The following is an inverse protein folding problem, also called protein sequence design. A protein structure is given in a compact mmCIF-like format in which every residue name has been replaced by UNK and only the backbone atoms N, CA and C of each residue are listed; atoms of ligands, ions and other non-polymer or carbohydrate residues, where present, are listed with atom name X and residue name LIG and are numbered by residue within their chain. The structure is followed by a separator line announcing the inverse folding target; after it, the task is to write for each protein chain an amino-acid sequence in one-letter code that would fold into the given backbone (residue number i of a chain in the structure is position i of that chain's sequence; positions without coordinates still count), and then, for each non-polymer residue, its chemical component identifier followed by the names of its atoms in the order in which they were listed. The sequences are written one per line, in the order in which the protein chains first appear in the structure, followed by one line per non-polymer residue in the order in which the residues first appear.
data_IF_922373752674
#
_entry.id   IF_922373752674
#
_cell.length_a   1.000
_cell.length_b   1.000
_cell.length_c   1.000
_cell.angle_alpha   90.00
_cell.angle_beta   90.00
_cell.angle_gamma   90.00
#
_symmetry.space_group_name_H-M   'P 1'
#
loop_
_entity.id
_entity.type
_entity.pdbx_description
1 polymer ?
#
# COMPACT_ATOMS: atom_id res chain seq x y z
N UNK A 1 -18.52 -11.95 -1.78
CA UNK A 1 -17.14 -11.09 -0.79
C UNK A 1 -15.98 -10.96 -1.41
N UNK A 2 -15.67 -10.12 -1.24
CA UNK A 2 -14.61 -9.15 -1.69
C UNK A 2 -13.69 -9.85 -0.64
N UNK A 3 -12.47 -10.31 -0.76
CA UNK A 3 -11.51 -11.00 -0.09
C UNK A 3 -10.19 -10.24 0.04
N UNK A 4 -10.76 -9.40 0.65
CA UNK A 4 -9.41 -8.13 0.84
C UNK A 4 -8.15 -9.02 1.18
N UNK A 5 -7.26 -8.68 0.18
CA UNK A 5 -5.63 -9.33 0.55
C UNK A 5 -5.15 -8.34 1.22
N UNK A 6 -3.88 -8.78 1.91
CA UNK A 6 -2.75 -7.79 2.85
C UNK A 6 -1.31 -8.19 2.65
N UNK A 7 -0.54 -7.02 2.16
CA UNK A 7 1.15 -7.58 2.05
C UNK A 7 1.07 -7.66 3.66
N UNK A 8 2.04 -8.73 3.64
CA UNK A 8 3.04 -8.84 4.85
C UNK A 8 4.38 -9.50 4.50
N UNK A 9 5.56 -9.37 5.30
CA UNK A 9 6.41 -9.34 5.50
C UNK A 9 7.04 -10.31 7.00
N UNK A 10 7.52 -11.59 6.30
CA UNK A 10 7.51 -12.51 7.74
C UNK A 10 8.47 -13.59 7.36
N UNK A 11 8.78 -13.81 8.82
CA UNK A 11 10.00 -15.37 8.21
C UNK A 11 9.21 -16.72 8.27
N UNK A 12 9.18 -17.53 7.31
CA UNK A 12 8.22 -18.68 6.98
C UNK A 12 8.86 -19.75 8.57
N UNK A 13 7.88 -20.44 8.99
CA UNK A 13 8.13 -21.67 9.91
C UNK A 13 9.41 -22.87 9.20
N UNK A 14 10.67 -23.03 10.08
CA UNK A 14 11.41 -24.29 9.37
C UNK A 14 12.92 -23.70 9.14
N UNK A 15 13.40 -24.47 8.79
CA UNK A 15 15.43 -24.42 8.73
C UNK A 15 16.15 -24.47 7.17
N UNK A 16 16.62 -23.80 6.76
CA UNK A 16 17.47 -23.99 5.32
C UNK A 16 18.07 -25.44 5.44
N UNK A 17 18.73 -25.84 4.46
CA UNK A 17 19.60 -26.70 4.68
C UNK A 17 20.92 -27.09 5.56
N UNK A 18 21.17 -25.63 5.54
CA UNK A 18 22.11 -25.65 6.96
C UNK A 18 21.67 -25.44 8.00
N UNK A 19 20.67 -25.63 8.17
CA UNK A 19 20.23 -25.79 9.62
C UNK A 19 19.74 -24.08 10.38
N UNK A 20 19.82 -22.97 9.29
CA UNK A 20 19.73 -21.61 9.77
C UNK A 20 18.06 -21.17 9.41
N UNK A 21 17.38 -19.93 10.40
CA UNK A 21 16.18 -20.06 9.88
C UNK A 21 15.79 -19.31 8.46
N UNK A 22 14.98 -19.60 8.00
CA UNK A 22 14.59 -19.04 6.72
C UNK A 22 14.53 -17.56 6.55
N UNK A 23 14.37 -16.83 5.64
CA UNK A 23 14.84 -15.44 5.54
C UNK A 23 13.03 -15.24 5.72
N UNK A 24 13.38 -14.01 5.83
CA UNK A 24 11.74 -12.98 5.92
C UNK A 24 11.20 -12.89 4.14
N UNK A 25 10.39 -13.40 3.60
CA UNK A 25 10.15 -12.83 2.24
C UNK A 25 8.57 -12.13 2.50
N UNK A 26 7.76 -11.96 1.52
CA UNK A 26 6.66 -11.02 1.48
C UNK A 26 5.95 -11.73 0.58
N UNK A 27 4.60 -11.71 1.18
CA UNK A 27 3.75 -12.47 1.11
C UNK A 27 2.12 -11.39 0.81
N UNK A 28 1.41 -12.05 -0.30
CA UNK A 28 0.22 -11.52 -0.37
C UNK A 28 -0.33 -12.31 0.11
N UNK A 29 -1.34 -11.99 1.34
CA UNK A 29 -2.17 -12.99 2.37
C UNK A 29 -3.64 -12.41 1.94
N UNK A 30 -4.84 -13.57 2.39
CA UNK A 30 -5.66 -12.99 3.15
C UNK A 30 -6.03 -12.31 4.30
N UNK A 31 -7.07 -11.60 4.61
CA UNK A 31 -7.18 -11.24 6.02
C UNK A 31 -7.14 -12.26 7.17
N UNK A 32 -7.50 -13.42 7.09
CA UNK A 32 -7.48 -14.44 7.93
C UNK A 32 -5.97 -14.57 8.35
N UNK A 33 -5.83 -14.78 10.17
CA UNK A 33 -4.84 -15.54 10.39
C UNK A 33 -5.29 -16.05 11.99
N UNK A 34 -4.70 -17.48 12.16
CA UNK A 34 -4.67 -18.13 13.03
C UNK A 34 -3.42 -18.30 13.80
N UNK A 35 -3.80 -18.15 15.10
CA UNK A 35 -2.47 -18.56 15.73
C UNK A 35 -2.62 -20.08 16.06
N UNK A 36 -1.79 -20.41 15.71
CA UNK A 36 -0.98 -21.63 16.22
C UNK A 36 0.03 -22.42 16.67
N UNK A 37 0.08 -21.35 17.94
CA UNK A 37 1.03 -21.61 18.94
C UNK A 37 2.15 -21.48 18.99
N UNK A 38 3.40 -21.78 19.90
CA UNK A 38 4.87 -21.79 19.72
C UNK A 38 5.48 -20.48 19.21
N UNK A 39 4.42 -19.32 19.38
CA UNK A 39 4.76 -18.31 18.58
C UNK A 39 5.28 -18.58 17.30
N UNK A 40 4.05 -19.31 16.78
CA UNK A 40 3.68 -19.25 15.32
C UNK A 40 2.34 -19.13 15.07
N UNK A 41 2.21 -18.02 13.43
CA UNK A 41 0.65 -18.16 12.81
C UNK A 41 0.70 -18.64 11.76
N UNK A 42 -0.65 -18.94 11.56
CA UNK A 42 -1.18 -19.51 9.91
C UNK A 42 -1.77 -18.43 9.11
N UNK A 43 -1.08 -17.96 7.99
CA UNK A 43 -1.44 -17.05 7.11
C UNK A 43 -1.60 -17.90 5.68
N UNK A 44 -3.08 -17.01 5.31
CA UNK A 44 -3.09 -17.94 3.95
C UNK A 44 -2.50 -17.20 2.67
N UNK A 45 -1.75 -17.68 2.48
CA UNK A 45 -1.14 -17.25 1.03
C UNK A 45 -1.82 -17.14 -0.40
N UNK A 46 -1.47 -16.27 -0.60
CA UNK A 46 -2.11 -16.06 -2.50
C UNK A 46 -1.42 -17.24 -3.31
N UNK A 47 -1.71 -17.95 -4.04
CA UNK A 47 -1.39 -18.76 -5.29
C UNK A 47 -2.11 -18.36 -6.37
N UNK A 48 -1.18 -17.65 -7.07
CA UNK A 48 -1.67 -16.85 -8.27
C UNK A 48 -1.43 -18.09 -9.07
N UNK A 49 -0.82 -18.78 -9.20
CA UNK A 49 0.00 -19.99 -10.45
C UNK A 49 -1.44 -21.14 -9.71
N UNK A 50 -2.38 -21.09 -9.11
CA UNK A 50 -3.44 -21.73 -8.75
C UNK A 50 -5.24 -20.75 -8.90
N UNK A 51 -4.75 -19.59 -9.51
CA UNK A 51 -5.45 -18.97 -9.93
C UNK A 51 -6.80 -19.68 -11.42
N UNK A 52 -7.53 -20.26 -11.06
CA UNK A 52 -8.11 -21.45 -12.65
C UNK A 52 -8.73 -19.97 -12.89
N UNK A 53 -9.54 -19.45 -12.47
CA UNK A 53 -10.66 -18.08 -13.49
C UNK A 53 -10.42 -17.18 -13.25
N UNK A 54 -10.32 -16.34 -13.94
CA UNK A 54 -10.36 -14.76 -13.60
C UNK A 54 -11.42 -14.25 -12.41
N UNK A 55 -10.72 -13.52 -11.19
CA UNK A 55 -11.84 -13.14 -10.31
C UNK A 55 -11.80 -14.46 -8.89
N UNK A 56 -10.85 -15.69 -9.65
CA UNK A 56 -11.22 -16.61 -8.66
C UNK A 56 -9.78 -16.75 -8.04
N UNK A 57 -9.34 -16.34 -6.74
CA UNK A 57 -8.49 -15.96 -5.88
C UNK A 57 -8.04 -17.53 -5.61
N UNK A 58 -7.18 -17.94 -5.30
CA UNK A 58 -6.48 -19.00 -4.58
C UNK A 58 -6.00 -18.88 -3.31
N UNK A 59 -5.64 -18.97 -2.20
CA UNK A 59 -4.68 -19.52 -0.60
C UNK A 59 -4.71 -20.47 -0.17
N UNK A 60 -2.89 -20.70 0.32
CA UNK A 60 -2.41 -21.78 0.52
C UNK A 60 -2.24 -21.30 1.96
N UNK A 61 -1.99 -22.37 3.17
CA UNK A 61 -1.50 -22.19 4.15
C UNK A 61 -0.49 -22.40 4.49
N UNK A 62 0.47 -20.92 5.16
CA UNK A 62 1.84 -21.10 5.21
C UNK A 62 1.96 -20.80 6.62
N UNK A 63 3.24 -21.70 7.75
CA UNK A 63 2.97 -20.96 8.97
C UNK A 63 4.42 -19.72 8.75
N UNK A 64 4.14 -19.10 9.51
CA UNK A 64 5.23 -18.43 10.10
C UNK A 64 5.64 -17.73 11.10
N UNK A 65 6.49 -17.59 11.50
CA UNK A 65 6.56 -17.01 13.09
C UNK A 65 6.35 -15.51 13.41
N UNK A 66 5.54 -15.36 14.59
CA UNK A 66 4.19 -14.52 14.93
C UNK A 66 5.55 -13.31 15.39
N UNK A 67 6.59 -12.97 15.60
CA UNK A 67 7.51 -12.43 15.88
C UNK A 67 7.77 -11.14 14.88
N UNK A 68 8.20 -12.13 13.87
CA UNK A 68 8.56 -10.94 12.58
C UNK A 68 7.45 -10.75 11.44
N UNK A 69 6.32 -10.91 12.39
CA UNK A 69 4.84 -10.48 10.89
C UNK A 69 5.11 -8.75 11.40
N UNK A 70 5.69 -8.27 9.77
CA UNK A 70 4.99 -6.56 9.54
C UNK A 70 4.83 -7.12 8.49
N UNK A 71 3.52 -6.00 8.94
CA UNK A 71 2.49 -5.59 7.83
C UNK A 71 3.23 -4.75 6.77
N UNK A 72 3.78 -5.14 5.75
CA UNK A 72 4.23 -4.14 4.88
C UNK A 72 3.41 -3.03 4.73
N UNK A 73 4.52 -1.84 5.30
CA UNK A 73 3.54 -0.30 5.70
C UNK A 73 2.84 -0.18 4.68
N UNK A 74 1.66 0.08 5.29
CA UNK A 74 0.37 0.29 4.30
C UNK A 74 0.59 0.98 3.63
N UNK A 75 0.12 0.99 2.09
CA UNK A 75 -0.32 2.39 1.57
C UNK A 75 -1.52 2.40 2.61
N UNK A 76 -1.35 3.26 3.56
CA UNK A 76 -2.33 3.35 4.11
C UNK A 76 -3.16 4.15 3.20
N UNK A 77 -4.78 3.33 3.11
CA UNK A 77 -5.41 3.94 2.04
C UNK A 77 -5.34 5.35 2.03
N UNK A 78 -5.18 6.31 0.57
CA UNK A 78 -5.18 7.55 0.40
C UNK A 78 -6.41 8.04 1.07
N UNK A 79 -6.60 9.09 2.10
CA UNK A 79 -8.10 9.13 2.89
C UNK A 79 -8.50 10.52 2.84
N UNK A 80 -9.63 11.53 2.52
CA UNK A 80 -9.86 12.97 2.02
C UNK A 80 -9.51 13.34 3.05
N UNK A 81 -8.89 14.57 3.22
CA UNK A 81 -7.81 15.46 3.84
C UNK A 81 -6.18 15.09 4.13
N UNK A 82 -5.55 13.58 2.99
CA UNK A 82 -4.66 13.42 3.35
C UNK A 82 -3.78 14.42 2.62
N UNK A 83 -2.39 14.96 2.74
CA UNK A 83 -1.23 14.99 1.88
C UNK A 83 -0.68 14.51 1.42
N UNK A 84 -0.63 14.14 -0.09
CA UNK A 84 0.04 13.86 -1.10
C UNK A 84 0.91 13.77 -2.39
N UNK A 85 1.97 13.34 -2.20
CA UNK A 85 2.56 13.68 -3.22
C UNK A 85 2.39 13.01 -4.74
N UNK A 86 2.20 13.27 -5.95
CA UNK A 86 1.91 13.03 -7.23
C UNK A 86 3.24 12.45 -7.34
N UNK A 87 3.49 11.09 -8.27
CA UNK A 87 4.95 10.82 -8.23
C UNK A 87 5.21 9.64 -9.93
N UNK A 88 4.18 10.40 -10.38
CA UNK A 88 3.65 10.35 -12.02
C UNK A 88 3.06 10.94 -12.60
N UNK A 89 3.34 11.38 -13.81
CA UNK A 89 2.72 12.03 -15.39
C UNK A 89 3.10 13.28 -14.94
N UNK A 90 2.00 14.34 -15.39
CA UNK A 90 2.26 15.41 -15.70
C UNK A 90 2.35 16.91 -14.34
N UNK A 91 2.34 15.90 -13.47
CA UNK A 91 1.93 16.82 -12.50
C UNK A 91 3.01 16.00 -11.31
N UNK A 92 3.72 14.98 -11.69
CA UNK A 92 5.01 14.39 -10.81
C UNK A 92 5.60 15.72 -9.94
N UNK A 93 5.98 15.36 -9.16
CA UNK A 93 6.68 15.38 -7.43
C UNK A 93 5.64 16.92 -7.18
N UNK A 94 4.52 16.96 -7.08
CA UNK A 94 3.33 18.14 -6.67
C UNK A 94 3.21 17.48 -5.69
N UNK A 95 2.70 18.63 -4.71
CA UNK A 95 1.97 18.13 -3.43
C UNK A 95 0.58 18.49 -3.91
N UNK A 96 -0.49 17.48 -2.88
CA UNK A 96 -2.03 18.20 -3.08
C UNK A 96 -2.97 17.59 -2.00
N UNK A 97 -3.81 18.30 -1.73
CA UNK A 97 -4.81 17.09 -0.38
C UNK A 97 -5.74 16.42 -1.48
N UNK A 98 -6.14 15.51 -0.53
CA UNK A 98 -6.89 14.91 -1.16
C UNK A 98 -8.53 15.40 -0.99
N UNK A 99 -9.24 15.48 -1.76
CA UNK A 99 -10.95 16.20 -1.55
C UNK A 99 -11.96 15.24 -1.88
N UNK A 100 -11.39 13.92 -2.36
CA UNK A 100 -12.39 12.75 -2.58
C UNK A 100 -11.60 11.54 -2.76
N UNK A 101 -11.88 10.49 -2.05
CA UNK A 101 -11.30 9.56 -1.75
C UNK A 101 -12.47 8.10 -2.77
N UNK A 102 -12.58 7.99 -4.48
CA UNK A 102 -13.91 7.15 -4.56
C UNK A 102 -12.61 5.75 -4.88
N UNK A 103 -13.30 4.61 -5.41
CA UNK A 103 -13.47 3.18 -4.99
C UNK A 103 -12.11 3.31 -6.68
N UNK A 104 -12.30 4.10 -7.57
CA UNK A 104 -11.62 4.05 -8.60
C UNK A 104 -10.32 5.01 -8.95
N UNK A 105 -10.56 6.28 -8.49
CA UNK A 105 -9.72 7.35 -8.48
C UNK A 105 -9.78 8.68 -7.32
N UNK A 106 -8.74 8.51 -6.66
CA UNK A 106 -8.70 9.91 -5.79
C UNK A 106 -8.67 11.29 -6.20
N UNK A 107 -9.30 12.61 -5.75
CA UNK A 107 -8.78 13.47 -6.21
C UNK A 107 -8.56 14.02 -5.28
N UNK A 108 -7.68 14.86 -5.76
CA UNK A 108 -6.23 15.49 -5.42
C UNK A 108 -6.31 17.47 -6.15
N UNK A 109 -6.32 17.84 -4.97
CA UNK A 109 -6.58 19.43 -5.15
C UNK A 109 -5.25 19.70 -5.20
N UNK A 110 -4.59 20.21 -6.58
CA UNK A 110 -3.20 20.91 -6.68
C UNK A 110 -3.15 22.52 -6.68
N UNK A 111 -2.40 23.28 -6.29
CA UNK A 111 -1.71 24.64 -6.78
C UNK A 111 -0.78 24.28 -8.58
N UNK A 112 -1.10 24.78 -9.55
CA UNK A 112 -0.47 25.52 -10.43
C UNK A 112 0.11 26.46 -10.79
N UNK A 113 0.75 26.90 -11.15
CA UNK A 113 1.40 28.27 -11.58
C UNK A 113 0.22 28.41 -13.42
N UNK A 114 -0.43 29.32 -13.06
CA UNK A 114 -0.99 29.80 -13.91
C UNK A 114 0.35 30.09 -15.32
N UNK A 115 0.58 29.79 -15.99
CA UNK A 115 1.56 29.81 -17.68
C UNK A 115 0.61 30.72 -17.91
N UNK A 116 0.97 31.99 -17.18
CA UNK A 116 1.17 33.44 -17.76
C UNK A 116 2.07 34.08 -18.62
N UNK A 117 2.36 34.54 -19.65
CA UNK A 117 3.71 34.99 -20.30
C UNK A 117 3.85 35.73 -19.48
N UNK A 118 5.15 35.96 -19.05
CA UNK A 118 5.56 37.35 -18.10
C UNK A 118 4.27 37.76 -16.97
N UNK A 119 4.15 37.23 -15.72
CA UNK A 119 3.99 37.40 -14.48
C UNK A 119 4.45 36.64 -13.31
N UNK A 120 5.09 37.22 -12.24
CA UNK A 120 5.05 35.91 -10.93
C UNK A 120 3.26 35.56 -11.15
N UNK A 121 2.68 34.97 -11.81
CA UNK A 121 1.75 34.25 -11.81
C UNK A 121 0.73 33.92 -11.00
N UNK A 122 -0.29 33.95 -10.59
CA UNK A 122 -1.82 33.97 -9.94
C UNK A 122 -1.93 32.05 -10.17
N UNK A 123 -1.77 31.82 -8.78
CA UNK A 123 -1.76 30.74 -8.47
C UNK A 123 -3.29 29.99 -8.77
N UNK A 124 -3.78 28.89 -9.36
CA UNK A 124 -4.67 28.40 -9.62
C UNK A 124 -4.82 27.18 -8.65
N UNK A 125 -5.93 26.92 -8.28
CA UNK A 125 -6.29 25.14 -7.88
C UNK A 125 -7.00 24.73 -8.58
N UNK A 126 -6.72 23.33 -9.30
CA UNK A 126 -7.22 22.72 -9.67
C UNK A 126 -7.53 20.97 -8.92
N UNK A 127 -8.49 20.74 -8.94
CA UNK A 127 -8.70 19.35 -8.34
C UNK A 127 -8.86 17.80 -10.00
N UNK A 128 -8.36 17.35 -9.74
CA UNK A 128 -7.39 16.30 -10.41
C UNK A 128 -7.63 14.79 -9.97
N UNK A 129 -8.54 13.87 -10.82
CA UNK A 129 -8.23 12.57 -10.33
C UNK A 129 -7.32 11.84 -10.64
N UNK A 130 -6.61 11.05 -9.66
CA UNK A 130 -5.17 10.37 -10.01
C UNK A 130 -5.40 8.65 -9.40
N UNK A 131 -4.95 7.80 -9.90
CA UNK A 131 -4.72 6.08 -9.21
C UNK A 131 -4.29 6.20 -8.04
N UNK A 132 -4.72 6.00 -7.31
CA UNK A 132 -3.37 5.39 -5.99
C UNK A 132 -2.52 5.11 -6.33
N UNK A 133 -1.97 4.61 -7.48
CA UNK A 133 -0.36 4.16 -7.90
C UNK A 133 0.66 5.59 -8.42
N UNK A 134 0.06 6.55 -8.52
CA UNK A 134 0.23 8.07 -8.68
C UNK A 134 0.47 8.18 -7.50
N UNK A 135 0.25 8.80 -6.41
CA UNK A 135 0.09 8.82 -4.90
C UNK A 135 0.71 8.26 -3.86
N UNK A 136 1.68 9.36 -3.66
CA UNK A 136 2.17 9.01 -1.84
C UNK A 136 1.77 9.62 -0.90
N UNK A 137 1.34 8.36 0.07
CA UNK A 137 0.93 10.40 0.94
C UNK A 137 2.15 10.54 1.66
N UNK A 138 2.16 11.90 1.97
CA UNK A 138 3.42 12.77 2.72
C UNK A 138 2.81 12.11 4.27
N UNK A 139 3.58 12.02 5.14
CA UNK A 139 3.35 11.85 7.01
C UNK A 139 3.74 13.17 7.43
N UNK A 140 2.55 13.84 7.63
CA UNK A 140 3.14 14.76 8.61
C UNK A 140 4.51 14.82 9.08
N UNK A 141 5.62 15.98 9.16
CA UNK A 141 6.83 15.64 9.57
C UNK A 141 5.98 16.12 11.03
N UNK A 142 6.89 14.81 11.96
CA UNK A 142 6.84 14.87 13.23
C UNK A 142 7.05 16.35 13.83
N UNK A 143 6.25 16.93 14.39
CA UNK A 143 6.75 18.49 14.94
C UNK A 143 7.34 17.98 16.41
N UNK A 144 8.36 17.25 15.87
CA UNK A 144 9.24 17.33 17.69
C UNK A 144 9.00 18.70 18.10
N UNK A 145 8.43 18.75 19.17
CA UNK A 145 7.85 20.07 20.56
C UNK A 145 9.04 19.48 21.49
#
# INVERSE_FOLDING_TARGET
METTTTRITAAPCGKDRHGNPLAERTYEVDGRREDWGDGRTRVFVRRRDLDARPGQQCFAPELVRTDTIKEAAGVQPVEVGDTVRIVRGMHADRLGKVTHAGATAVHVEITRPVLAAEQDGATETATLPFSRRELVRVAPAAVSA
#
